data_IF_383737715767
#
_entry.id   IF_383737715767
#
_cell.length_a   1.000
_cell.length_b   1.000
_cell.length_c   1.000
_cell.angle_alpha   90.00
_cell.angle_beta   90.00
_cell.angle_gamma   90.00
#
_symmetry.space_group_name_H-M   'P 1'
#
loop_
_entity.id
_entity.type
_entity.pdbx_description
1 polymer ?
#
# COMPACT_ATOMS: atom_id res chain seq x y z
N UNK A 1 8.51 -5.09 29.96
CA UNK A 1 8.17 -4.90 28.94
C UNK A 1 7.99 -5.16 28.08
N UNK A 2 6.47 -6.13 27.83
CA UNK A 2 5.86 -6.86 27.07
C UNK A 2 6.00 -5.72 25.55
N UNK A 3 6.93 -6.02 24.80
CA UNK A 3 6.64 -5.51 23.39
C UNK A 3 5.67 -5.90 22.60
N UNK A 4 4.22 -5.39 22.79
CA UNK A 4 3.35 -5.90 21.75
C UNK A 4 3.64 -5.51 20.51
N UNK A 5 4.30 -6.65 19.34
CA UNK A 5 4.53 -6.64 18.36
C UNK A 5 3.09 -5.82 17.28
N UNK A 6 3.11 -4.49 17.08
CA UNK A 6 2.54 -3.94 16.65
C UNK A 6 2.27 -4.98 15.34
N UNK A 7 1.58 -5.40 14.97
CA UNK A 7 1.10 -6.47 13.56
C UNK A 7 0.11 -5.23 12.87
N UNK A 8 0.41 -5.34 11.70
CA UNK A 8 -0.54 -4.74 10.95
C UNK A 8 -1.30 -6.04 10.11
N UNK A 9 -2.52 -5.87 9.55
CA UNK A 9 -3.39 -7.00 9.26
C UNK A 9 -2.91 -6.90 7.13
N UNK A 10 -2.91 -8.36 7.00
CA UNK A 10 -2.95 -8.73 5.85
C UNK A 10 -4.58 -8.05 5.40
N UNK A 11 -4.62 -7.74 3.77
CA UNK A 11 -6.01 -7.39 3.46
C UNK A 11 -5.54 -6.31 1.93
N UNK A 12 -7.40 -6.15 2.22
CA UNK A 12 -7.60 -4.76 1.32
C UNK A 12 -7.15 -3.50 1.74
N UNK A 13 -6.27 -2.41 2.00
CA UNK A 13 -5.92 -0.97 2.67
C UNK A 13 -6.77 0.00 1.64
N UNK A 14 -7.01 1.26 2.08
CA UNK A 14 -7.55 1.99 1.18
C UNK A 14 -6.81 3.25 1.59
N UNK A 15 -6.51 4.30 0.49
CA UNK A 15 -5.62 5.29 0.70
C UNK A 15 -6.83 6.44 1.27
N UNK A 16 -6.63 7.79 1.83
CA UNK A 16 -7.06 8.92 2.09
C UNK A 16 -7.79 9.07 0.86
N UNK A 17 -6.67 9.05 -0.40
CA UNK A 17 -7.35 9.26 -1.91
C UNK A 17 -7.96 8.43 -2.49
N UNK A 18 -8.55 7.41 -1.84
CA UNK A 18 -9.34 6.42 -2.05
C UNK A 18 -8.51 5.19 -3.09
N UNK A 19 -7.53 5.39 -3.22
CA UNK A 19 -6.74 4.47 -4.13
C UNK A 19 -6.21 3.08 -3.54
N UNK A 20 -6.52 1.83 -4.07
CA UNK A 20 -6.47 0.74 -3.56
C UNK A 20 -5.22 -0.04 -3.35
N UNK A 21 -5.01 -1.01 -1.95
CA UNK A 21 -3.75 -1.22 -2.01
C UNK A 21 -4.59 -2.83 -1.12
N UNK A 22 -3.81 -3.81 -1.92
CA UNK A 22 -3.59 -5.42 -1.68
C UNK A 22 -2.15 -5.70 -0.30
N UNK A 23 -2.56 -5.89 0.13
CA UNK A 23 -1.30 -5.80 1.48
C UNK A 23 -1.26 -7.55 1.52
N UNK A 24 0.04 -8.65 1.80
CA UNK A 24 -0.04 -9.46 2.56
C UNK A 24 1.49 -9.42 3.41
N UNK A 25 1.13 -9.82 4.72
CA UNK A 25 2.30 -9.72 5.54
C UNK A 25 2.38 -11.56 6.19
N UNK A 26 4.11 -11.66 6.20
CA UNK A 26 4.22 -12.46 6.05
C UNK A 26 5.07 -12.82 7.39
N UNK A 27 5.09 -13.16 8.53
CA UNK A 27 6.23 -12.71 9.40
C UNK A 27 6.43 -11.17 9.76
N UNK A 28 7.36 -10.43 9.49
CA UNK A 28 7.96 -9.67 9.57
C UNK A 28 8.03 -8.88 7.62
N UNK A 29 7.65 -9.79 6.71
CA UNK A 29 7.86 -9.38 5.59
C UNK A 29 6.63 -9.09 4.91
N UNK A 30 6.48 -7.71 4.42
CA UNK A 30 5.66 -7.13 3.51
C UNK A 30 5.67 -6.60 2.21
N UNK A 31 4.09 -7.49 1.74
CA UNK A 31 4.56 -7.61 -0.07
C UNK A 31 2.80 -6.46 -0.24
N UNK A 32 2.77 -6.06 -1.31
CA UNK A 32 1.94 -5.53 -2.11
C UNK A 32 1.60 -5.07 -3.04
N UNK A 33 0.73 -5.01 -3.72
CA UNK A 33 0.29 -4.14 -5.02
C UNK A 33 -0.65 -3.05 -4.41
N UNK A 34 -0.30 -1.82 -4.83
CA UNK A 34 -1.21 -0.56 -4.86
C UNK A 34 -1.22 -0.01 -6.62
N UNK A 35 -2.53 0.56 -6.46
CA UNK A 35 -2.64 1.34 -8.09
C UNK A 35 -3.83 2.58 -8.01
N UNK A 36 -3.99 3.02 -8.78
CA UNK A 36 -4.49 4.05 -8.39
C UNK A 36 -6.23 3.88 -9.45
N UNK A 37 -7.03 4.48 -8.24
CA UNK A 37 -8.19 4.00 -8.65
C UNK A 37 -9.27 4.95 -9.88
N UNK A 38 -10.09 4.20 -10.49
CA UNK A 38 -11.07 4.62 -11.41
C UNK A 38 -11.16 5.90 -10.90
N UNK A 39 -11.32 6.94 -12.08
CA UNK A 39 -11.81 8.31 -11.95
C UNK A 39 -13.12 8.53 -13.67
N UNK A 40 -13.09 9.64 -13.69
CA UNK A 40 -13.77 9.96 -14.67
C UNK A 40 -12.61 9.85 -16.43
N UNK A 41 -11.35 10.21 -15.79
CA UNK A 41 -10.00 10.38 -16.42
C UNK A 41 -9.04 9.21 -17.04
N UNK A 42 -9.14 8.20 -16.29
CA UNK A 42 -8.53 6.81 -16.29
C UNK A 42 -9.02 5.58 -15.40
N UNK A 43 -8.59 4.52 -16.42
CA UNK A 43 -9.27 3.17 -15.32
C UNK A 43 -8.45 2.66 -14.36
N UNK A 44 -8.67 2.12 -13.40
CA UNK A 44 -8.20 1.35 -12.42
C UNK A 44 -6.70 1.07 -12.64
N UNK A 45 -5.27 1.33 -11.95
CA UNK A 45 -4.07 0.90 -12.43
C UNK A 45 -3.26 1.37 -13.86
N UNK A 46 -4.31 2.17 -14.43
CA UNK A 46 -3.55 2.52 -15.65
C UNK A 46 -3.24 3.99 -15.54
N UNK A 47 -3.31 4.62 -14.95
CA UNK A 47 -2.08 6.05 -14.36
C UNK A 47 -0.66 5.73 -13.57
N UNK A 48 -1.14 4.83 -12.38
CA UNK A 48 -0.02 4.10 -12.14
C UNK A 48 -0.28 2.95 -11.30
N UNK A 49 0.32 1.91 -11.17
CA UNK A 49 0.51 0.34 -10.65
C UNK A 49 1.89 -0.04 -10.01
N UNK A 50 1.54 -0.06 -9.12
CA UNK A 50 3.20 -0.73 -8.33
C UNK A 50 3.20 -1.72 -7.81
N UNK A 51 3.79 -2.31 -7.69
CA UNK A 51 4.42 -3.40 -6.29
C UNK A 51 5.19 -3.06 -5.24
N UNK A 52 5.11 -3.64 -4.22
CA UNK A 52 6.60 -3.14 -3.27
C UNK A 52 6.41 -4.16 -2.34
N UNK A 53 7.69 -4.26 -1.92
CA UNK A 53 8.11 -5.52 -0.71
C UNK A 53 9.48 -4.22 0.27
N UNK A 54 8.81 -5.33 1.93
CA UNK A 54 9.67 -5.06 2.37
C UNK A 54 9.83 -5.23 3.58
N UNK A 55 10.21 -4.78 4.87
CA UNK A 55 10.01 -5.52 6.68
C UNK A 55 9.62 -4.53 7.08
N UNK A 56 9.12 -5.08 8.39
CA UNK A 56 8.30 -4.40 9.71
C UNK A 56 9.26 -4.83 10.51
N UNK A 57 10.17 -2.96 11.31
CA UNK A 57 11.19 -3.23 12.30
C UNK A 57 10.28 -2.11 13.54
N UNK A 58 9.88 -3.11 14.40
CA UNK A 58 8.94 -2.72 15.50
C UNK A 58 7.88 -1.81 14.54
N UNK A 59 7.57 -0.51 15.11
CA UNK A 59 6.42 0.13 14.53
C UNK A 59 6.82 0.94 13.42
N UNK A 60 7.95 0.53 12.42
CA UNK A 60 8.25 1.15 10.85
C UNK A 60 7.59 0.08 10.15
N UNK A 61 7.82 -0.17 8.88
CA UNK A 61 7.44 -0.94 7.65
C UNK A 61 8.25 0.26 6.67
N UNK A 62 9.79 -0.62 6.11
CA UNK A 62 10.46 -0.09 5.17
C UNK A 62 10.43 -0.67 3.94
N UNK A 63 10.57 -0.20 3.09
CA UNK A 63 10.29 -1.10 1.76
C UNK A 63 10.15 -0.27 0.35
N UNK A 64 10.94 -1.15 -0.68
CA UNK A 64 11.45 -0.80 -1.94
C UNK A 64 10.18 -1.03 -2.67
N UNK A 65 9.77 0.28 -3.88
CA UNK A 65 8.42 -0.09 -4.33
C UNK A 65 9.17 0.35 -6.16
N UNK A 66 8.56 -0.15 -6.71
CA UNK A 66 8.72 -0.15 -8.32
C UNK A 66 6.89 0.19 -9.51
N UNK A 67 6.76 1.03 -9.93
CA UNK A 67 5.35 1.01 -11.38
C UNK A 67 5.63 -0.46 -12.25
N UNK A 68 5.08 -0.88 -12.22
CA UNK A 68 4.77 -1.91 -13.14
C UNK A 68 4.30 -1.56 -14.65
N UNK A 69 4.83 -2.42 -15.67
CA UNK A 69 3.78 -1.70 -16.78
C UNK A 69 2.30 -1.98 -17.09
N UNK A 70 1.78 -1.63 -15.64
CA UNK A 70 0.37 -1.83 -16.22
C UNK A 70 -0.28 -0.12 -16.39
N UNK A 71 0.56 0.69 -15.75
CA UNK A 71 0.43 2.24 -15.16
C UNK A 71 1.39 3.07 -16.25
N UNK A 72 1.28 4.45 -16.42
CA UNK A 72 1.68 4.89 -17.60
C UNK A 72 3.35 5.48 -16.78
N UNK A 73 2.91 5.85 -15.21
CA UNK A 73 4.25 6.03 -14.98
C UNK A 73 5.48 4.90 -14.54
N UNK A 74 6.59 5.43 -14.32
CA UNK A 74 7.68 4.55 -14.18
C UNK A 74 8.90 5.16 -13.17
N UNK A 75 7.80 5.37 -11.98
CA UNK A 75 8.74 5.47 -10.85
C UNK A 75 9.35 4.10 -10.23
N UNK A 76 9.90 4.98 -9.42
CA UNK A 76 10.37 3.82 -7.86
C UNK A 76 11.19 4.59 -7.06
N UNK A 77 11.47 4.03 -5.71
CA UNK A 77 12.35 4.16 -4.71
C UNK A 77 12.06 3.49 -3.44
N UNK A 78 12.41 3.90 -2.19
CA UNK A 78 11.97 3.14 -0.94
C UNK A 78 11.31 4.26 -0.09
N UNK A 79 10.27 3.37 0.40
CA UNK A 79 9.36 4.46 1.86
C UNK A 79 9.74 3.95 3.18
N UNK A 80 9.70 4.67 4.15
CA UNK A 80 9.46 4.33 5.42
C UNK A 80 7.62 4.38 6.11
N UNK A 81 7.22 3.32 6.04
CA UNK A 81 5.50 3.60 6.68
C UNK A 81 5.78 3.49 8.46
N UNK A 82 5.11 4.44 9.15
CA UNK A 82 4.79 4.51 10.30
C UNK A 82 3.26 3.52 10.40
N UNK A 83 3.74 2.66 11.32
CA UNK A 83 2.31 1.69 11.69
C UNK A 83 1.74 2.64 13.39
N UNK A 84 0.45 2.95 12.87
CA UNK A 84 -0.16 3.79 13.82
C UNK A 84 -1.07 2.85 14.49
N UNK A 85 -1.98 1.55 14.27
CA UNK A 85 -2.18 0.63 14.51
C UNK A 85 -2.54 -0.43 13.78
N UNK A 86 -3.31 -1.68 14.08
CA UNK A 86 -3.48 -3.42 12.99
C UNK A 86 -4.37 -2.79 11.67
N UNK A 87 -5.07 -1.44 11.38
CA UNK A 87 -6.07 -0.91 10.96
C UNK A 87 -5.54 0.16 10.39
N UNK A 88 -4.43 1.13 10.83
CA UNK A 88 -4.11 2.46 9.83
C UNK A 88 -2.64 2.59 10.24
N UNK A 89 -2.08 3.02 9.28
CA UNK A 89 -0.43 3.51 9.15
C UNK A 89 -0.49 4.68 8.00
N UNK A 90 0.90 5.43 8.28
CA UNK A 90 1.01 6.45 7.39
C UNK A 90 2.66 6.59 6.88
N UNK A 91 2.61 6.68 5.69
CA UNK A 91 3.97 7.24 4.91
C UNK A 91 4.71 7.89 5.83
N UNK A 92 6.05 8.35 5.97
CA UNK A 92 6.77 9.26 7.13
C UNK A 92 7.85 9.47 5.77
N UNK A 93 8.64 8.86 5.40
CA UNK A 93 9.54 9.21 4.49
C UNK A 93 9.55 8.32 3.04
N UNK A 94 10.09 8.92 2.11
CA UNK A 94 9.94 8.84 0.63
C UNK A 94 11.22 9.09 -0.63
N UNK A 95 11.75 8.39 -1.12
CA UNK A 95 12.57 8.96 -1.29
C UNK A 95 12.23 8.95 -3.39
N UNK A 96 11.24 8.32 -3.77
CA UNK A 96 10.73 7.86 -5.07
C UNK A 96 9.65 9.21 -5.76
N UNK A 97 9.51 9.92 -5.00
CA UNK A 97 8.09 10.36 -5.16
C UNK A 97 6.42 10.11 -5.33
N UNK A 98 6.49 8.65 -4.14
CA UNK A 98 5.29 8.15 -3.81
C UNK A 98 4.13 9.18 -3.22
N UNK A 99 4.59 10.27 -2.57
CA UNK A 99 4.03 11.20 -1.62
C UNK A 99 3.87 10.59 0.27
N UNK A 100 3.08 11.40 0.70
CA UNK A 100 2.27 11.37 1.93
C UNK A 100 1.05 10.83 2.23
N UNK A 101 1.14 9.09 1.90
CA UNK A 101 -0.20 8.53 1.92
C UNK A 101 -0.68 8.03 3.22
N UNK A 102 -2.14 8.35 3.96
CA UNK A 102 -2.41 7.38 5.31
C UNK A 102 -3.24 6.55 5.08
N UNK A 103 -2.76 5.21 4.88
CA UNK A 103 -3.93 4.33 5.03
C UNK A 103 -4.82 3.40 5.89
N UNK A 104 -6.26 3.15 5.56
CA UNK A 104 -7.22 2.51 6.72
C UNK A 104 -7.65 0.83 6.45
N UNK A 105 -7.37 0.20 6.92
CA UNK A 105 -7.72 -1.13 6.74
C UNK A 105 -9.27 -1.43 6.48
N UNK A 106 -9.58 -2.20 5.15
CA UNK A 106 -11.09 -2.26 4.75
C UNK A 106 -11.54 -3.50 5.31
N UNK A 107 -10.78 -4.45 4.70
CA UNK A 107 -11.63 -5.97 4.57
C UNK A 107 -10.35 -6.90 4.63
N UNK A 108 -10.21 -8.39 4.97
CA UNK A 108 -9.32 -9.50 4.38
C UNK A 108 -9.37 -9.77 3.05
N UNK A 109 -9.99 -9.30 2.05
CA UNK A 109 -10.11 -10.03 0.95
C UNK A 109 -11.26 -8.63 -0.15
N UNK A 110 -10.49 -8.45 -0.79
CA UNK A 110 -10.62 -7.63 -2.29
C UNK A 110 -10.81 -8.05 -3.48
N UNK A 111 -11.58 -8.27 -4.34
CA UNK A 111 -11.09 -8.85 -5.36
C UNK A 111 -11.39 -7.96 -6.73
N UNK A 112 -10.44 -7.97 -7.64
CA UNK A 112 -10.61 -7.04 -8.97
C UNK A 112 -12.19 -6.96 -9.57
N UNK A 113 -12.82 -8.09 -9.66
CA UNK A 113 -14.20 -8.38 -9.97
C UNK A 113 -15.51 -7.19 -9.68
N UNK A 114 -14.66 -7.00 -8.29
CA UNK A 114 -15.62 -5.98 -7.42
C UNK A 114 -15.74 -4.51 -8.07
N UNK A 115 -14.27 -3.95 -8.35
CA UNK A 115 -14.28 -2.86 -9.09
C UNK A 115 -14.48 -2.57 -10.64
N UNK A 116 -14.52 -3.81 -11.20
CA UNK A 116 -15.25 -3.65 -12.80
C UNK A 116 -16.55 -3.11 -12.70
N UNK A 117 -17.24 -3.68 -11.57
CA UNK A 117 -18.78 -2.80 -11.49
C UNK A 117 -19.15 -1.60 -11.41
N UNK A 118 -18.12 -0.81 -11.29
CA UNK A 118 -18.06 1.16 -10.28
C UNK A 118 -18.12 1.75 -11.51
#
# INVERSE_FOLDING_TARGET
>A
MNNTLVSIKSGYWESTGKNPFWISVNSNKVYWLGMNNKSSENNLGENWCHVGHGEINNNKITLSWSDIPVGKDKLKGTIVIEIIDATHMKVVEDSGNFGKSEWTWVSDSKKFSEFVNQ
#
